data_IF_008246661930
#
_entry.id   IF_008246661930
#
_cell.length_a   1.000
_cell.length_b   1.000
_cell.length_c   1.000
_cell.angle_alpha   90.00
_cell.angle_beta   90.00
_cell.angle_gamma   90.00
#
_symmetry.space_group_name_H-M   'P 1'
#
loop_
_entity.id
_entity.type
_entity.pdbx_description
1 polymer ?
#
# COMPACT_ATOMS: atom_id res chain seq x y z
N UNK A 1 4.80 27.76 -5.84
CA UNK A 1 4.41 27.63 -4.62
C UNK A 1 3.02 26.27 -4.56
N UNK A 2 3.81 25.14 -3.93
CA UNK A 2 3.15 24.28 -4.15
C UNK A 2 1.85 24.19 -3.54
N UNK A 3 0.73 23.40 -4.19
CA UNK A 3 -0.68 23.33 -3.72
C UNK A 3 -1.03 22.26 -2.77
N UNK A 4 -0.10 22.53 -1.69
CA UNK A 4 -0.35 21.06 -0.91
C UNK A 4 -1.38 20.92 0.72
N UNK A 5 -1.59 22.37 0.55
CA UNK A 5 -2.38 22.51 1.97
C UNK A 5 -3.83 22.46 1.49
N UNK A 6 -3.89 22.46 0.03
CA UNK A 6 -5.68 21.75 -0.09
C UNK A 6 -6.41 20.58 0.06
N UNK A 7 -5.47 19.45 0.39
CA UNK A 7 -5.49 18.55 0.37
C UNK A 7 -5.88 17.81 2.30
N UNK A 8 -5.86 18.82 3.32
CA UNK A 8 -6.04 18.49 4.62
C UNK A 8 -8.03 18.42 5.11
N UNK A 9 -8.00 17.60 5.43
CA UNK A 9 -9.75 17.51 6.32
C UNK A 9 -10.81 17.72 5.28
N UNK A 10 -10.56 17.19 3.77
CA UNK A 10 -11.09 16.99 3.06
C UNK A 10 -11.99 15.96 2.98
N UNK A 11 -13.46 16.24 2.71
CA UNK A 11 -14.38 15.18 2.79
C UNK A 11 -14.13 13.78 2.15
N UNK A 12 -14.58 12.46 2.45
CA UNK A 12 -14.47 11.35 1.47
C UNK A 12 -15.23 11.21 0.50
N UNK A 13 -16.19 12.40 0.19
CA UNK A 13 -17.19 12.07 -0.92
C UNK A 13 -17.53 13.38 -1.68
N UNK A 14 -16.03 14.32 -1.84
CA UNK A 14 -15.54 15.04 -1.86
C UNK A 14 -15.11 15.04 -3.43
N UNK A 15 -16.08 15.39 -4.49
CA UNK A 15 -15.76 15.25 -5.93
C UNK A 15 -14.47 15.75 -6.66
N UNK A 16 -13.72 16.52 -6.05
CA UNK A 16 -12.41 17.27 -6.47
C UNK A 16 -11.48 16.61 -6.16
N UNK A 17 -12.00 15.67 -5.09
CA UNK A 17 -10.86 14.82 -4.03
C UNK A 17 -10.62 13.86 -4.79
N UNK A 18 -11.93 13.16 -5.12
CA UNK A 18 -11.68 11.90 -5.84
C UNK A 18 -11.15 12.21 -7.31
N UNK A 19 -11.53 12.90 -7.97
CA UNK A 19 -10.65 13.62 -9.15
C UNK A 19 -9.22 13.32 -9.15
N UNK A 20 -8.68 14.19 -8.04
CA UNK A 20 -7.44 14.51 -7.82
C UNK A 20 -6.77 12.85 -7.75
N UNK A 21 -7.17 12.16 -6.65
CA UNK A 21 -6.74 10.49 -6.62
C UNK A 21 -6.70 10.21 -7.62
N UNK A 22 -7.68 10.37 -8.83
CA UNK A 22 -7.84 9.50 -10.34
C UNK A 22 -6.81 9.52 -11.22
N UNK A 23 -6.65 11.10 -11.04
CA UNK A 23 -5.77 11.54 -12.25
C UNK A 23 -4.88 11.82 -11.71
N UNK A 24 -4.47 11.99 -10.95
CA UNK A 24 -2.76 12.21 -10.43
C UNK A 24 -2.25 11.36 -9.33
N UNK A 25 -3.12 10.82 -8.42
CA UNK A 25 -2.41 9.57 -7.70
C UNK A 25 -2.40 8.16 -8.18
N UNK A 26 -3.11 7.66 -8.60
CA UNK A 26 -3.19 6.50 -8.92
C UNK A 26 -2.58 6.09 -10.16
N UNK A 27 -1.70 5.25 -10.20
CA UNK A 27 -0.42 5.06 -11.52
C UNK A 27 -0.86 3.83 -11.96
N UNK A 28 -0.88 3.59 -13.30
CA UNK A 28 -1.17 2.77 -14.25
C UNK A 28 0.63 1.71 -14.01
N UNK A 29 0.33 0.67 -14.16
CA UNK A 29 1.84 -0.18 -14.08
C UNK A 29 2.50 0.09 -15.94
N UNK A 30 3.70 0.13 -16.11
CA UNK A 30 4.64 0.02 -17.06
C UNK A 30 4.82 -1.28 -17.56
N UNK A 31 4.28 -2.51 -16.80
CA UNK A 31 4.81 -3.58 -17.75
C UNK A 31 6.26 -3.56 -17.93
N UNK A 32 7.30 -3.29 -17.44
CA UNK A 32 9.23 -3.43 -17.46
C UNK A 32 9.73 -4.62 -16.86
N UNK A 33 9.11 -5.02 -15.69
CA UNK A 33 9.28 -5.90 -14.81
C UNK A 33 8.79 -6.87 -14.34
N UNK A 34 9.16 -8.20 -14.90
CA UNK A 34 8.26 -8.99 -14.40
C UNK A 34 7.80 -9.27 -13.13
N UNK A 35 6.48 -9.93 -12.88
CA UNK A 35 6.15 -9.91 -11.53
C UNK A 35 6.00 -11.50 -11.51
N UNK A 36 6.70 -11.83 -10.17
CA UNK A 36 6.93 -12.83 -9.75
C UNK A 36 5.29 -13.64 -9.09
N UNK A 37 4.42 -14.33 -9.74
CA UNK A 37 3.48 -14.74 -9.60
C UNK A 37 3.26 -16.17 -8.72
N UNK A 38 4.09 -16.72 -7.92
CA UNK A 38 4.03 -17.76 -7.53
C UNK A 38 3.28 -17.66 -6.15
N UNK A 39 2.08 -18.77 -5.96
CA UNK A 39 1.52 -18.61 -5.45
C UNK A 39 1.45 -18.76 -4.13
N UNK A 40 1.07 -18.00 -2.98
CA UNK A 40 1.24 -18.08 -1.35
C UNK A 40 0.20 -18.76 -0.94
N UNK A 41 0.06 -19.07 0.24
CA UNK A 41 -0.91 -19.85 0.91
C UNK A 41 -2.13 -19.13 1.34
N UNK A 42 -2.22 -17.49 1.16
CA UNK A 42 -3.36 -16.68 1.48
C UNK A 42 -4.24 -16.25 0.16
N UNK A 43 -3.16 -16.08 -0.98
CA UNK A 43 -3.98 -16.63 -2.60
C UNK A 43 -4.51 -17.90 -2.64
N UNK A 44 -4.04 -18.96 -2.40
CA UNK A 44 -4.61 -20.50 -2.34
C UNK A 44 -5.65 -20.30 -1.61
N UNK A 45 -5.99 -19.76 -0.32
CA UNK A 45 -6.99 -19.65 0.65
C UNK A 45 -8.21 -18.68 -0.36
N UNK A 46 -8.08 -17.49 -0.58
CA UNK A 46 -8.89 -16.61 -1.19
C UNK A 46 -9.28 -17.25 -2.86
N UNK A 47 -8.09 -17.91 -3.10
CA UNK A 47 -9.10 -18.51 -4.63
C UNK A 47 -9.98 -19.31 -4.22
N UNK A 48 -9.67 -20.17 -3.28
CA UNK A 48 -10.80 -21.11 -3.02
C UNK A 48 -12.32 -20.78 -2.20
N UNK A 49 -12.13 -19.79 -1.54
CA UNK A 49 -13.08 -18.99 -0.98
C UNK A 49 -13.96 -18.55 -2.25
N UNK A 50 -13.16 -17.38 -3.05
CA UNK A 50 -13.98 -16.87 -3.95
C UNK A 50 -14.50 -18.20 -5.51
N UNK A 51 -14.34 -19.50 -4.97
CA UNK A 51 -14.34 -20.68 -5.80
C UNK A 51 -13.85 -20.39 -7.01
N UNK A 52 -12.43 -20.26 -7.47
CA UNK A 52 -11.99 -19.55 -8.50
C UNK A 52 -12.37 -18.65 -8.99
N UNK A 53 -13.28 -17.85 -8.48
CA UNK A 53 -13.77 -16.44 -9.33
C UNK A 53 -12.59 -15.78 -10.49
N UNK A 54 -12.76 -15.49 -11.48
CA UNK A 54 -12.52 -14.81 -12.54
C UNK A 54 -12.57 -13.37 -12.59
N UNK A 55 -11.53 -12.57 -12.83
CA UNK A 55 -12.01 -11.03 -13.10
C UNK A 55 -12.60 -10.16 -11.67
N UNK A 56 -11.42 -10.71 -10.88
CA UNK A 56 -12.24 -10.54 -9.36
C UNK A 56 -12.06 -8.78 -9.18
N UNK A 57 -12.22 -8.26 -8.37
CA UNK A 57 -11.59 -6.90 -7.87
C UNK A 57 -11.36 -6.42 -6.16
N UNK A 58 -9.98 -6.18 -6.35
CA UNK A 58 -9.19 -6.36 -5.28
C UNK A 58 -8.82 -4.92 -5.02
N UNK A 59 -8.47 -4.42 -3.62
CA UNK A 59 -7.92 -3.92 -2.58
C UNK A 59 -6.83 -3.89 -1.71
N UNK A 60 -5.65 -3.92 -2.12
CA UNK A 60 -4.47 -4.11 -0.96
C UNK A 60 -3.78 -2.87 -0.36
N UNK A 61 -3.33 -2.78 0.93
CA UNK A 61 -2.74 -2.08 1.60
C UNK A 61 -1.54 -2.50 2.03
N UNK A 62 -0.59 -1.97 2.07
CA UNK A 62 0.82 -2.52 2.34
C UNK A 62 1.61 -1.28 3.01
N UNK A 63 1.72 -1.11 4.79
CA UNK A 63 2.27 -0.32 5.19
C UNK A 63 3.82 -0.76 5.47
N UNK A 64 4.09 -2.20 6.11
CA UNK A 64 5.41 -2.13 6.35
C UNK A 64 6.34 -2.94 4.80
N UNK A 65 7.61 -2.55 5.29
CA UNK A 65 8.56 -2.61 4.21
C UNK A 65 9.44 -4.25 4.47
N UNK A 66 9.29 -3.99 2.66
CA UNK A 66 9.78 -5.05 2.23
C UNK A 66 8.68 -6.09 2.24
N UNK A 67 7.11 -6.04 2.91
CA UNK A 67 6.34 -6.82 2.61
C UNK A 67 5.94 -7.35 1.31
N UNK A 68 5.50 -8.61 0.66
CA UNK A 68 5.75 -8.90 -0.53
C UNK A 68 4.19 -9.17 -0.32
N UNK A 69 3.57 -8.13 -1.58
CA UNK A 69 1.89 -8.84 -2.27
C UNK A 69 0.93 -9.86 -2.57
N UNK A 70 -0.17 -9.97 -1.76
CA UNK A 70 -0.69 -11.26 -1.81
C UNK A 70 -2.17 -11.81 -2.78
N UNK A 71 -1.59 -10.64 -3.70
CA UNK A 71 -2.42 -10.27 -5.31
C UNK A 71 -1.86 -10.79 -6.59
N UNK A 72 -0.35 -10.98 -6.42
CA UNK A 72 0.59 -11.27 -7.68
C UNK A 72 -0.29 -12.16 -8.33
N UNK A 73 -0.82 -13.53 -7.70
CA UNK A 73 -1.07 -14.90 -8.50
C UNK A 73 -2.59 -14.61 -8.89
N UNK A 74 -3.26 -13.92 -8.28
CA UNK A 74 -4.83 -13.53 -8.59
C UNK A 74 -4.90 -12.87 -9.89
N UNK A 75 -3.98 -11.72 -9.77
CA UNK A 75 -3.72 -10.93 -10.95
C UNK A 75 -3.15 -11.98 -12.03
N UNK A 76 -2.12 -12.54 -12.29
CA UNK A 76 -1.60 -13.80 -13.30
C UNK A 76 -2.14 -14.28 -13.69
N UNK A 77 -3.12 -15.19 -12.33
CA UNK A 77 -4.01 -16.53 -12.99
C UNK A 77 -5.35 -16.64 -13.37
N UNK A 78 -5.76 -15.57 -12.47
CA UNK A 78 -7.79 -15.51 -12.35
C UNK A 78 -7.75 -14.11 -13.04
N UNK A 79 -7.37 -13.50 -13.77
CA UNK A 79 -7.05 -11.62 -14.55
C UNK A 79 -7.58 -11.02 -13.43
N UNK A 80 -7.46 -10.91 -12.10
CA UNK A 80 -7.56 -10.07 -11.14
C UNK A 80 -7.11 -8.65 -11.16
N UNK A 81 -8.02 -7.44 -10.79
CA UNK A 81 -7.79 -6.29 -11.25
C UNK A 81 -7.93 -5.40 -9.60
N UNK A 82 -7.02 -4.28 -9.35
CA UNK A 82 -7.80 -3.64 -8.34
C UNK A 82 -6.65 -2.24 -7.83
N UNK A 83 -6.20 -2.28 -6.57
CA UNK A 83 -5.55 -1.02 -6.48
C UNK A 83 -4.63 -1.40 -5.08
N UNK A 84 -3.09 -1.26 -5.85
CA UNK A 84 -2.52 -1.67 -3.97
C UNK A 84 -1.57 -0.08 -3.69
N UNK A 85 -2.14 -0.13 -2.53
CA UNK A 85 -1.85 1.10 -1.84
C UNK A 85 -0.53 1.32 -0.65
N UNK A 86 0.12 1.24 -1.04
CA UNK A 86 1.93 1.56 -0.58
C UNK A 86 1.95 2.79 -0.16
N UNK A 87 2.65 2.25 1.32
CA UNK A 87 3.49 3.91 1.97
C UNK A 87 4.73 3.75 2.05
N UNK A 88 5.46 2.83 1.71
CA UNK A 88 6.88 2.67 1.38
C UNK A 88 7.25 2.96 -0.47
N UNK A 89 7.90 4.18 -0.51
CA UNK A 89 8.36 4.60 -2.12
C UNK A 89 8.61 3.31 -2.92
N UNK A 90 9.87 2.86 -2.45
CA UNK A 90 10.24 1.32 -2.84
C UNK A 90 9.59 0.77 -3.52
N UNK A 91 8.71 -0.09 -2.76
CA UNK A 91 7.67 -1.09 -3.09
C UNK A 91 6.92 -0.32 -3.98
N UNK A 92 6.19 0.90 -3.94
CA UNK A 92 5.31 1.62 -5.00
C UNK A 92 5.94 1.69 -6.50
N UNK A 93 7.69 1.87 -6.50
CA UNK A 93 8.03 1.89 -7.61
C UNK A 93 8.28 0.21 -8.84
N UNK A 94 8.61 -0.75 -7.63
CA UNK A 94 8.74 -2.06 -7.90
C UNK A 94 7.25 -2.28 -8.41
N UNK A 95 5.75 -2.35 -7.75
CA UNK A 95 4.46 -2.56 -8.33
C UNK A 95 4.47 -1.64 -9.65
N UNK A 96 4.82 -0.14 -9.85
CA UNK A 96 4.23 0.58 -10.76
C UNK A 96 4.81 0.21 -12.10
N UNK A 97 6.40 -0.71 -11.61
CA UNK A 97 7.45 -1.04 -13.28
C UNK A 97 6.72 -2.31 -13.30
N UNK A 98 5.77 -3.27 -12.83
CA UNK A 98 5.71 -4.64 -12.97
C UNK A 98 4.78 -5.13 -14.10
N UNK A 99 4.47 -6.11 -14.40
CA UNK A 99 3.73 -6.48 -14.99
C UNK A 99 2.63 -7.18 -14.66
N UNK A 100 1.88 -6.88 -13.70
CA UNK A 100 0.71 -6.74 -13.14
C UNK A 100 -0.37 -6.48 -14.20
N UNK A 101 -1.66 -6.39 -13.74
CA UNK A 101 -2.75 -6.38 -14.63
C UNK A 101 -2.77 -4.93 -15.26
N UNK A 102 -2.89 -4.28 -16.17
CA UNK A 102 -2.84 -3.13 -16.96
C UNK A 102 -4.33 -2.52 -16.76
N UNK A 103 -5.31 -3.31 -15.81
CA UNK A 103 -6.10 -2.13 -15.26
C UNK A 103 -5.89 -2.25 -13.53
N UNK A 104 -5.09 -2.74 -13.13
CA UNK A 104 -4.11 -2.53 -11.91
C UNK A 104 -3.83 -0.88 -11.65
N UNK A 105 -4.00 -0.43 -10.14
CA UNK A 105 -3.43 0.80 -10.22
C UNK A 105 -2.74 0.77 -8.99
N UNK A 106 -1.46 1.56 -8.89
CA UNK A 106 -0.72 2.02 -7.53
C UNK A 106 -0.62 3.26 -7.25
N UNK A 107 -0.99 3.11 -6.08
CA UNK A 107 -1.10 4.80 -5.06
C UNK A 107 -0.15 4.68 -4.00
N UNK A 108 1.06 5.61 -3.86
CA UNK A 108 1.83 5.91 -2.76
C UNK A 108 0.82 6.96 -1.90
N UNK A 109 0.47 6.38 -0.66
CA UNK A 109 -0.36 7.02 0.43
C UNK A 109 -0.51 6.46 1.25
N UNK A 110 -1.14 6.09 2.53
CA UNK A 110 -1.65 6.17 3.73
C UNK A 110 -3.17 5.77 3.78
N UNK A 111 -3.77 5.05 4.21
CA UNK A 111 -5.14 5.10 4.01
C UNK A 111 -5.93 5.86 5.89
N UNK A 112 -6.32 6.91 5.62
CA UNK A 112 -7.21 7.93 6.26
C UNK A 112 -8.37 6.60 7.08
N UNK A 113 -8.15 6.57 9.00
CA UNK A 113 -9.32 6.26 9.33
C UNK A 113 -10.51 7.10 10.09
N UNK A 114 -10.43 7.86 9.15
CA UNK A 114 -11.32 9.03 9.38
C UNK A 114 -12.02 9.38 8.23
N UNK A 115 -12.68 10.09 8.19
CA UNK A 115 -14.06 10.42 7.11
C UNK A 115 -13.30 11.63 6.32
N UNK A 116 -12.06 12.02 6.20
CA UNK A 116 -11.19 13.44 5.62
C UNK A 116 -9.78 13.14 5.69
N UNK A 117 -9.30 13.36 4.54
CA UNK A 117 -7.69 13.56 4.21
C UNK A 117 -7.08 13.75 5.22
N UNK A 118 -5.62 13.22 5.48
CA UNK A 118 -4.60 13.39 6.48
C UNK A 118 -3.23 13.71 5.98
N UNK A 119 -2.42 14.44 6.60
CA UNK A 119 -1.02 14.18 6.29
C UNK A 119 -0.15 13.61 7.52
N UNK A 120 0.57 12.41 7.80
CA UNK A 120 1.24 11.97 8.31
C UNK A 120 2.28 11.96 7.99
N UNK A 121 3.44 12.23 9.04
CA UNK A 121 5.34 12.11 9.02
C UNK A 121 5.34 10.65 8.75
N UNK A 122 6.13 9.77 7.91
CA UNK A 122 6.29 9.00 7.85
C UNK A 122 8.10 8.65 7.99
N UNK A 123 8.49 8.10 9.20
CA UNK A 123 9.52 7.37 9.52
C UNK A 123 9.95 6.62 8.62
N UNK A 124 11.25 6.60 7.89
CA UNK A 124 11.14 5.30 7.31
C UNK A 124 12.23 4.87 8.57
N UNK A 125 12.08 3.93 9.19
CA UNK A 125 12.68 2.93 9.67
C UNK A 125 13.41 2.10 9.18
N UNK A 126 15.02 2.83 8.99
CA UNK A 126 15.99 1.93 8.49
C UNK A 126 16.07 1.04 9.57
N UNK A 127 16.20 -0.04 8.74
CA UNK A 127 16.91 -1.32 9.44
C UNK A 127 18.71 -1.05 9.44
N UNK A 128 18.72 -1.18 11.19
CA UNK A 128 20.25 -0.61 11.57
C UNK A 128 21.18 -1.59 10.53
N UNK A 129 21.55 -1.11 9.28
CA UNK A 129 22.65 -1.76 8.70
C UNK A 129 23.98 -1.64 9.74
N UNK A 130 23.97 -2.41 10.60
CA UNK A 130 25.26 -3.07 11.49
C UNK A 130 26.86 -3.47 10.12
N UNK A 131 27.02 -1.97 9.94
CA UNK A 131 28.51 -1.85 9.49
C UNK A 131 29.36 -2.56 10.17
N UNK A 132 29.54 -3.70 10.11
CA UNK A 132 31.06 -3.91 10.37
C UNK A 132 32.18 -3.65 12.17
N UNK A 133 32.18 -5.02 12.75
CA UNK A 133 32.91 -5.09 13.89
C UNK A 133 34.47 -4.89 13.30
N UNK A 134 35.02 -3.92 13.47
CA UNK A 134 36.42 -3.48 13.34
C UNK A 134 36.55 -2.01 13.75
N UNK A 135 37.57 -1.96 15.12
CA UNK A 135 38.52 -1.45 15.36
C UNK A 135 39.01 0.85 14.97
N UNK A 136 38.43 1.18 16.33
CA UNK A 136 38.93 2.29 16.55
C UNK A 136 38.58 3.73 17.28
N UNK A 137 39.17 3.69 18.62
CA UNK A 137 38.72 4.60 19.56
C UNK A 137 38.20 6.46 19.23
N UNK A 138 36.41 6.44 19.72
CA UNK A 138 36.74 7.99 20.00
C UNK A 138 36.29 8.67 19.16
N UNK A 139 35.01 8.42 17.74
CA UNK A 139 34.50 9.71 17.31
C UNK A 139 32.98 8.98 17.20
N UNK A 140 32.23 9.10 18.38
CA UNK A 140 30.78 9.17 17.87
C UNK A 140 30.52 10.78 17.67
N UNK A 141 30.25 10.86 15.95
CA UNK A 141 29.76 11.35 15.59
C UNK A 141 28.36 11.43 15.29
N UNK A 142 27.13 12.08 16.61
CA UNK A 142 25.63 11.93 16.31
C UNK A 142 25.73 12.30 13.76
N UNK A 143 25.58 11.17 14.16
CA UNK A 143 25.08 11.75 12.69
C UNK A 143 23.68 12.12 12.55
N UNK A 144 23.83 13.43 12.62
CA UNK A 144 22.29 14.01 12.44
C UNK A 144 22.00 13.82 11.11
N UNK A 145 21.77 12.80 10.60
CA UNK A 145 21.24 12.10 9.23
C UNK A 145 19.51 11.95 10.00
N UNK A 146 18.90 12.79 10.34
CA UNK A 146 17.45 12.39 10.49
C UNK A 146 16.95 12.08 9.20
N UNK A 147 17.10 10.87 9.05
CA UNK A 147 16.36 10.08 7.62
C UNK A 147 15.47 10.69 7.35
N UNK A 148 15.27 11.65 5.89
CA UNK A 148 14.49 12.30 5.46
C UNK A 148 13.10 12.06 5.32
N UNK A 149 12.11 13.01 6.59
CA UNK A 149 10.85 12.21 6.87
C UNK A 149 9.96 12.94 5.86
N UNK A 150 9.31 11.78 5.26
CA UNK A 150 8.80 11.42 4.42
C UNK A 150 7.58 11.71 4.44
N UNK A 151 6.68 12.82 3.68
CA UNK A 151 5.09 12.98 4.32
C UNK A 151 4.42 12.14 3.49
N UNK A 152 3.39 11.50 3.73
CA UNK A 152 2.07 10.70 3.21
C UNK A 152 0.91 11.50 3.07
N UNK A 153 0.39 11.56 2.28
CA UNK A 153 -1.51 11.93 2.35
C UNK A 153 -1.98 10.19 2.43
N UNK A 154 -2.66 10.70 3.31
CA UNK A 154 -4.00 9.52 3.73
C UNK A 154 -4.97 9.85 3.24
N UNK A 155 -5.76 8.69 2.52
CA UNK A 155 -6.84 9.14 2.03
C UNK A 155 -7.43 8.33 2.46
N UNK A 156 -9.15 9.04 2.62
CA UNK A 156 -10.33 7.85 3.08
C UNK A 156 -10.32 6.11 1.83
N UNK A 157 -10.28 5.33 2.57
CA UNK A 157 -10.28 4.14 1.62
C UNK A 157 -11.52 4.32 0.69
N UNK A 158 -12.59 4.92 1.07
CA UNK A 158 -14.11 4.67 0.31
C UNK A 158 -13.84 6.34 -1.35
N UNK A 159 -12.90 7.22 -1.13
CA UNK A 159 -12.19 7.92 -1.89
C UNK A 159 -11.69 7.07 -2.83
N UNK A 160 -10.47 6.46 -2.63
CA UNK A 160 -9.98 6.03 -3.39
C UNK A 160 -10.72 4.84 -4.18
N UNK A 161 -11.30 4.05 -4.02
CA UNK A 161 -12.34 3.35 -4.35
C UNK A 161 -13.76 3.50 -5.32
N UNK A 162 -13.94 4.98 -5.02
CA UNK A 162 -14.65 6.05 -6.19
C UNK A 162 -13.61 6.60 -6.81
N UNK A 163 -12.31 7.00 -6.48
CA UNK A 163 -11.31 7.34 -8.14
C UNK A 163 -10.89 6.26 -8.89
N UNK A 164 -10.78 4.76 -8.01
CA UNK A 164 -10.41 3.85 -8.85
C UNK A 164 -11.99 3.43 -9.98
N UNK A 165 -13.17 3.87 -9.12
CA UNK A 165 -14.44 3.01 -9.60
C UNK A 165 -14.94 2.34 -9.49
N UNK A 166 -14.34 1.85 -8.47
CA UNK A 166 -15.23 0.39 -7.82
C UNK A 166 -15.97 0.60 -6.62
N UNK A 167 -17.34 0.37 -6.29
CA UNK A 167 -18.27 0.35 -5.30
C UNK A 167 -18.31 -1.25 -4.62
N UNK A 168 -18.09 -2.35 -5.11
CA UNK A 168 -17.79 -3.59 -4.52
C UNK A 168 -16.49 -4.29 -4.54
N UNK A 169 -15.92 -5.03 -3.36
CA UNK A 169 -14.19 -5.37 -3.27
C UNK A 169 -15.06 -6.69 -3.60
N UNK A 170 -14.34 -7.93 -4.04
CA UNK A 170 -14.13 -9.08 -4.05
C UNK A 170 -12.67 -9.71 -2.83
N UNK A 171 -11.65 -8.88 -2.60
CA UNK A 171 -11.17 -9.17 -1.60
C UNK A 171 -10.64 -7.59 -1.44
N UNK A 172 -10.00 -7.90 0.26
CA UNK A 172 -9.76 -6.40 0.79
C UNK A 172 -8.31 -6.99 1.82
N UNK A 173 -7.55 -6.85 1.42
CA UNK A 173 -6.16 -7.02 2.13
C UNK A 173 -5.73 -5.82 3.05
N UNK A 174 -5.55 -5.88 4.07
CA UNK A 174 -4.88 -4.95 5.01
C UNK A 174 -3.64 -5.29 6.03
N UNK A 175 -2.91 -4.84 5.23
CA UNK A 175 -1.37 -4.79 6.49
C UNK A 175 -1.35 -4.15 7.36
N UNK A 176 -1.61 -4.84 8.76
CA UNK A 176 -1.68 -4.09 9.56
C UNK A 176 -0.44 -3.92 10.27
N UNK A 177 0.28 -2.76 11.13
CA UNK A 177 1.44 -3.06 11.84
C UNK A 177 1.13 -3.58 12.87
N UNK A 178 -0.14 -3.60 13.40
CA UNK A 178 -0.09 -4.31 15.12
C UNK A 178 -0.62 -5.53 14.54
N UNK A 179 -0.97 -6.50 13.79
CA UNK A 179 -1.54 -7.60 13.68
C UNK A 179 -0.04 -8.53 13.64
N UNK A 180 0.33 -9.47 14.73
CA UNK A 180 0.94 -10.24 14.95
C UNK A 180 0.55 -11.25 13.87
N UNK A 181 1.56 -12.09 13.02
CA UNK A 181 1.28 -13.24 12.25
C UNK A 181 0.53 -13.88 13.18
N UNK A 182 -0.43 -14.35 13.27
CA UNK A 182 -0.96 -15.78 13.33
C UNK A 182 -1.77 -15.51 15.04
N UNK A 183 -2.17 -14.16 15.62
CA UNK A 183 -3.05 -14.37 16.52
C UNK A 183 -4.39 -13.50 16.63
N UNK A 184 -5.56 -14.39 15.91
CA UNK A 184 -7.43 -13.53 16.16
C UNK A 184 -7.12 -14.03 17.39
N UNK A 185 -7.00 -13.59 18.39
CA UNK A 185 -7.58 -13.46 20.12
C UNK A 185 -8.82 -12.79 19.83
N UNK A 186 -9.98 -13.73 19.62
CA UNK A 186 -11.34 -12.80 19.89
C UNK A 186 -11.32 -12.75 21.60
N UNK A 187 -11.67 -11.64 22.08
CA UNK A 187 -11.72 -11.07 23.17
C UNK A 187 -13.54 -11.22 23.35
N UNK A 188 -13.49 -11.99 23.87
CA UNK A 188 -14.91 -12.28 24.52
C UNK A 188 -15.42 -10.87 25.25
N UNK A 189 -16.59 -10.61 24.78
CA UNK A 189 -17.08 -9.32 25.65
C UNK A 189 -17.79 -9.58 26.79
N UNK A 190 -17.31 -9.12 28.11
CA UNK A 190 -17.77 -9.18 29.41
C UNK A 190 -18.23 -7.87 29.76
#
# INVERSE_FOLDING_TARGET
MTRDYVLDSVSMDNPQLVAYIRQVQLKSTTHQDPLNATQTSEEKYVATLSQSKREGVYAEYISRIGAISSTAWLEANLSWRGVLILTEPKSFFEAQRSTRNPRTRVLHACLSTDKDTKEIKYHQESEVQVTKLGDGPNSLVPSDDSLPTTRLKCFPLYSVLLAYNATTLDYLSLDSPDAPDGQVTMRKSE
#
